data_IF_167046149973
#
_entry.id   IF_167046149973
#
_cell.length_a   1.000
_cell.length_b   1.000
_cell.length_c   1.000
_cell.angle_alpha   90.00
_cell.angle_beta   90.00
_cell.angle_gamma   90.00
#
_symmetry.space_group_name_H-M   'P 1'
#
loop_
_entity.id
_entity.type
_entity.pdbx_description
1 polymer ?
#
# COMPACT_ATOMS: atom_id res chain seq x y z
N UNK A 1 -58.39 36.82 -19.74
CA UNK A 1 -57.97 35.81 -18.58
C UNK A 1 -57.69 34.09 -19.53
N UNK A 2 -56.13 34.61 -19.40
CA UNK A 2 -55.98 32.82 -19.62
C UNK A 2 -55.29 32.34 -18.87
N UNK A 3 -56.13 31.17 -18.80
CA UNK A 3 -55.66 30.52 -17.46
C UNK A 3 -54.27 29.34 -18.13
N UNK A 4 -53.36 29.92 -17.72
CA UNK A 4 -51.89 28.82 -17.88
C UNK A 4 -51.47 27.87 -16.68
N UNK A 5 -52.38 26.83 -17.29
CA UNK A 5 -52.29 25.52 -16.91
C UNK A 5 -50.63 25.13 -16.96
N UNK A 6 -49.64 24.37 -16.05
CA UNK A 6 -48.62 24.17 -15.88
C UNK A 6 -48.89 22.49 -16.19
N UNK A 7 -48.86 22.13 -17.49
CA UNK A 7 -48.72 20.58 -17.50
C UNK A 7 -47.47 19.78 -16.22
N UNK A 8 -47.69 19.49 -15.34
CA UNK A 8 -46.72 18.63 -14.37
C UNK A 8 -46.67 17.79 -15.39
N UNK A 9 -45.01 17.54 -15.78
CA UNK A 9 -45.29 16.14 -17.01
C UNK A 9 -44.75 15.06 -15.77
N UNK A 10 -45.34 13.84 -15.59
CA UNK A 10 -45.29 12.88 -14.25
C UNK A 10 -43.93 12.19 -14.58
N UNK A 11 -42.80 12.13 -15.50
CA UNK A 11 -41.59 11.83 -15.90
C UNK A 11 -40.66 12.10 -15.04
N UNK A 12 -40.72 13.02 -14.12
CA UNK A 12 -39.63 13.99 -13.06
C UNK A 12 -39.51 13.02 -12.09
N UNK A 13 -40.17 12.13 -11.42
CA UNK A 13 -40.04 11.53 -10.29
C UNK A 13 -38.96 9.99 -10.35
N UNK A 14 -38.12 10.31 -11.34
CA UNK A 14 -37.16 9.08 -11.24
C UNK A 14 -36.38 9.19 -9.73
N UNK A 15 -36.86 8.68 -8.82
CA UNK A 15 -35.97 8.48 -7.42
C UNK A 15 -35.26 7.38 -7.39
N UNK A 16 -34.28 7.03 -8.76
CA UNK A 16 -33.20 6.31 -8.94
C UNK A 16 -31.72 7.23 -9.39
N UNK A 17 -30.56 6.46 -8.65
CA UNK A 17 -29.84 6.96 -9.32
C UNK A 17 -29.14 7.62 -10.72
N UNK A 18 -28.62 8.75 -10.51
CA UNK A 18 -28.74 9.73 -11.68
C UNK A 18 -27.38 9.03 -12.37
N UNK A 19 -28.07 8.63 -13.86
CA UNK A 19 -26.69 7.97 -15.03
C UNK A 19 -24.89 8.83 -14.40
N UNK A 20 -25.14 9.66 -13.74
CA UNK A 20 -23.66 9.98 -13.83
C UNK A 20 -23.46 9.55 -12.19
N UNK A 21 -24.34 9.24 -11.54
CA UNK A 21 -23.88 8.49 -10.08
C UNK A 21 -23.02 7.03 -10.84
N UNK A 22 -24.35 6.02 -11.24
CA UNK A 22 -24.28 5.17 -11.79
C UNK A 22 -22.94 4.78 -12.74
N UNK A 23 -22.59 5.39 -13.16
CA UNK A 23 -20.83 5.93 -13.39
C UNK A 23 -19.95 6.09 -12.86
N UNK A 24 -19.75 6.79 -11.85
CA UNK A 24 -19.41 6.81 -10.92
C UNK A 24 -18.89 5.16 -9.92
N UNK A 25 -19.96 4.65 -9.55
CA UNK A 25 -20.30 3.89 -8.96
C UNK A 25 -19.49 2.65 -9.71
N UNK A 26 -19.62 1.82 -10.76
CA UNK A 26 -19.38 1.70 -11.57
C UNK A 26 -17.25 1.75 -12.00
N UNK A 27 -17.41 2.69 -12.24
CA UNK A 27 -16.05 3.16 -12.15
C UNK A 27 -14.89 2.51 -10.22
N UNK A 28 -16.10 2.88 -9.35
CA UNK A 28 -15.40 2.85 -8.08
C UNK A 28 -15.44 1.35 -7.73
N UNK A 29 -16.01 0.51 -8.54
CA UNK A 29 -16.26 -1.04 -8.47
C UNK A 29 -15.35 -1.35 -9.51
N UNK A 30 -14.60 -0.82 -10.56
CA UNK A 30 -13.63 -1.30 -11.42
C UNK A 30 -12.30 -1.40 -10.95
N UNK A 31 -11.74 0.28 -10.13
CA UNK A 31 -10.95 0.16 -9.23
C UNK A 31 -10.78 -0.27 -8.33
N UNK A 32 -11.88 -0.84 -7.70
CA UNK A 32 -11.98 -2.00 -6.80
C UNK A 32 -11.43 -3.36 -6.71
N UNK A 33 -11.90 -3.44 -7.92
CA UNK A 33 -11.26 -4.67 -8.83
C UNK A 33 -10.24 -5.12 -9.03
N UNK A 34 -9.33 -3.88 -9.34
CA UNK A 34 -7.92 -3.38 -9.34
C UNK A 34 -7.01 -3.71 -8.22
N UNK A 35 -7.62 -3.06 -7.39
CA UNK A 35 -7.17 -2.96 -5.93
C UNK A 35 -6.82 -4.61 -5.43
N UNK A 36 -8.39 -4.92 -5.61
CA UNK A 36 -8.37 -6.75 -5.44
C UNK A 36 -7.40 -7.58 -6.09
N UNK A 37 -7.07 -6.89 -7.03
CA UNK A 37 -5.74 -7.74 -7.76
C UNK A 37 -4.80 -7.69 -7.39
N UNK A 38 -4.39 -6.53 -6.92
CA UNK A 38 -3.07 -6.30 -6.79
C UNK A 38 -2.77 -6.82 -4.75
N UNK A 39 -3.46 -7.35 -4.58
CA UNK A 39 -3.74 -8.19 -3.05
C UNK A 39 -2.88 -9.50 -3.60
N UNK A 40 -1.94 -10.77 -2.35
CA UNK A 40 -1.69 -11.08 -2.49
C UNK A 40 -2.88 -12.29 -2.41
N UNK A 41 -2.90 -13.76 -3.18
CA UNK A 41 -3.67 -14.64 -2.89
C UNK A 41 -4.11 -14.93 -2.16
N UNK A 42 -3.76 -15.34 -0.89
CA UNK A 42 -3.97 -15.60 0.47
C UNK A 42 -4.99 -14.68 1.43
N UNK A 43 -5.00 -13.74 0.68
CA UNK A 43 -6.11 -12.22 1.13
C UNK A 43 -7.25 -12.69 0.27
N UNK A 44 -7.41 -13.17 -1.27
CA UNK A 44 -8.65 -13.65 -1.84
C UNK A 44 -9.60 -15.12 -1.05
N UNK A 45 -8.54 -15.92 -0.85
CA UNK A 45 -9.14 -16.92 0.14
C UNK A 45 -9.58 -16.34 1.17
N UNK A 46 -9.28 -15.80 2.16
CA UNK A 46 -10.34 -15.04 3.06
C UNK A 46 -11.47 -14.66 3.18
N UNK A 47 -11.94 -13.67 1.97
CA UNK A 47 -12.88 -13.28 1.45
C UNK A 47 -13.78 -13.77 0.97
N UNK A 48 -13.33 -15.08 1.00
CA UNK A 48 -14.87 -15.92 0.56
C UNK A 48 -15.37 -15.75 -0.96
N UNK A 49 -14.94 -14.97 -1.54
CA UNK A 49 -15.15 -14.60 -3.28
C UNK A 49 -16.03 -15.98 -3.62
N UNK A 50 -17.17 -15.27 -4.77
CA UNK A 50 -17.56 -16.50 -5.74
C UNK A 50 -16.87 -17.38 -6.86
N UNK A 51 -16.39 -17.99 -6.78
CA UNK A 51 -15.77 -18.75 -7.80
C UNK A 51 -15.02 -18.18 -8.86
N UNK A 52 -16.76 -17.40 -9.39
CA UNK A 52 -15.78 -17.13 -10.88
C UNK A 52 -15.62 -15.83 -10.77
N UNK A 53 -15.35 -15.18 -9.82
CA UNK A 53 -14.45 -13.79 -9.51
C UNK A 53 -13.02 -14.37 -8.76
N UNK A 54 -12.79 -15.55 -7.98
CA UNK A 54 -11.64 -15.83 -7.27
C UNK A 54 -10.87 -16.30 -9.22
N UNK A 55 -11.41 -17.36 -9.45
CA UNK A 55 -10.72 -17.48 -10.82
C UNK A 55 -10.58 -16.88 -12.20
N UNK A 56 -11.27 -15.46 -12.19
CA UNK A 56 -11.21 -14.59 -13.41
C UNK A 56 -9.67 -13.65 -12.42
N UNK A 57 -9.94 -13.49 -11.50
CA UNK A 57 -8.55 -12.75 -10.50
C UNK A 57 -7.50 -14.10 -10.95
N UNK A 58 -7.61 -14.89 -10.82
CA UNK A 58 -6.07 -15.70 -11.28
C UNK A 58 -6.33 -15.75 -13.03
N UNK A 59 -6.98 -15.79 -13.50
CA UNK A 59 -6.19 -15.55 -14.99
C UNK A 59 -5.82 -14.32 -15.25
N UNK A 60 -6.17 -13.21 -14.62
CA UNK A 60 -5.99 -11.71 -15.18
C UNK A 60 -4.18 -11.65 -14.51
N UNK A 61 -3.69 -12.23 -13.23
CA UNK A 61 -2.32 -12.51 -12.74
C UNK A 61 -1.55 -12.97 -14.44
N UNK A 62 -2.23 -14.26 -14.90
CA UNK A 62 -1.15 -14.99 -15.76
C UNK A 62 -0.94 -14.04 -17.38
N UNK A 63 -2.25 -13.29 -17.86
CA UNK A 63 -2.69 -12.60 -18.74
C UNK A 63 -1.07 -11.58 -18.65
N UNK A 64 -0.26 -11.30 -19.54
CA UNK A 64 0.97 -10.55 -19.77
C UNK A 64 0.68 -9.32 -21.23
N UNK A 65 -0.52 -9.54 -21.77
CA UNK A 65 -0.34 -8.71 -23.04
C UNK A 65 -1.61 -7.62 -22.63
N UNK A 66 -1.36 -6.47 -22.92
CA UNK A 66 -2.05 -5.25 -22.59
C UNK A 66 -3.52 -5.52 -22.80
N UNK A 67 -4.33 -5.72 -23.86
CA UNK A 67 -5.04 -5.27 -24.49
C UNK A 67 -6.03 -6.68 -23.78
N UNK A 68 -5.54 -7.89 -23.68
CA UNK A 68 -6.38 -8.57 -22.90
C UNK A 68 -6.63 -8.59 -21.49
N UNK A 69 -5.57 -8.04 -20.73
CA UNK A 69 -5.59 -7.51 -19.31
C UNK A 69 -6.77 -6.78 -19.16
N UNK A 70 -6.76 -5.83 -20.23
CA UNK A 70 -7.87 -4.88 -20.42
C UNK A 70 -9.23 -5.22 -19.78
N UNK A 71 -9.67 -6.28 -20.72
CA UNK A 71 -10.53 -7.15 -21.01
C UNK A 71 -10.97 -8.11 -20.07
N UNK A 72 -9.80 -8.38 -19.40
CA UNK A 72 -10.31 -9.29 -18.26
C UNK A 72 -10.39 -8.61 -17.00
N UNK A 73 -9.81 -7.14 -16.73
CA UNK A 73 -10.38 -5.74 -15.67
C UNK A 73 -11.91 -5.59 -15.97
N UNK A 74 -12.46 -5.43 -17.09
CA UNK A 74 -13.65 -5.40 -17.22
C UNK A 74 -14.74 -6.03 -16.97
N UNK A 75 -14.26 -7.71 -17.27
CA UNK A 75 -14.62 -8.66 -16.96
C UNK A 75 -15.24 -8.70 -15.06
N UNK A 76 -13.60 -8.76 -14.49
CA UNK A 76 -13.71 -8.38 -13.08
C UNK A 76 -14.52 -7.49 -12.47
N UNK A 77 -14.62 -6.19 -13.20
CA UNK A 77 -16.09 -5.03 -12.53
C UNK A 77 -16.76 -5.56 -13.22
N UNK A 78 -17.49 -6.12 -13.85
CA UNK A 78 -18.35 -6.64 -14.23
C UNK A 78 -19.12 -7.39 -13.14
N UNK A 79 -18.24 -8.29 -12.79
CA UNK A 79 -18.58 -9.77 -11.73
C UNK A 79 -18.57 -8.66 -9.87
N UNK A 80 -18.17 -7.99 -9.36
CA UNK A 80 -17.91 -6.98 -8.30
C UNK A 80 -18.81 -5.72 -8.43
N UNK A 81 -19.98 -5.88 -9.45
CA UNK A 81 -20.80 -5.42 -9.74
C UNK A 81 -22.19 -6.36 -9.22
N UNK A 82 -21.79 -7.45 -8.69
CA UNK A 82 -23.02 -8.52 -8.23
C UNK A 82 -22.32 -9.49 -6.79
N UNK A 83 -21.63 -8.65 -6.15
CA UNK A 83 -21.18 -9.24 -4.86
C UNK A 83 -21.59 -8.00 -4.04
N UNK A 84 -21.58 -8.27 -2.76
CA UNK A 84 -21.36 -7.20 -1.85
C UNK A 84 -20.10 -6.35 -1.97
N UNK A 85 -19.80 -5.58 -2.05
CA UNK A 85 -18.04 -4.90 -2.34
C UNK A 85 -17.47 -4.64 -0.61
N UNK A 86 -18.49 -4.51 0.32
CA UNK A 86 -17.83 -3.97 1.29
C UNK A 86 -16.88 -4.95 2.36
N UNK A 87 -16.91 -6.14 2.06
CA UNK A 87 -16.20 -7.02 3.02
C UNK A 87 -14.39 -7.04 2.01
N UNK A 88 -14.77 -6.75 0.59
CA UNK A 88 -13.28 -6.44 -0.27
C UNK A 88 -13.07 -4.81 0.03
N UNK A 89 -14.00 -4.31 0.33
CA UNK A 89 -13.44 -2.77 0.37
C UNK A 89 -12.50 -2.68 1.50
N UNK A 90 -12.97 -3.61 2.79
CA UNK A 90 -12.17 -3.49 3.87
C UNK A 90 -11.01 -4.16 4.05
N UNK A 91 -10.91 -4.96 3.38
CA UNK A 91 -9.22 -5.90 3.27
C UNK A 91 -8.54 -5.23 2.08
N UNK A 92 -8.76 -4.38 1.15
CA UNK A 92 -8.07 -3.64 0.63
C UNK A 92 -7.68 -2.34 1.40
N UNK A 93 -8.72 -1.86 2.11
CA UNK A 93 -8.23 -0.44 3.35
C UNK A 93 -6.84 -0.97 4.10
N UNK A 94 -7.39 -2.47 4.92
CA UNK A 94 -6.47 -2.99 6.05
C UNK A 94 -4.63 -3.21 5.43
N UNK A 95 -4.70 -3.66 3.77
CA UNK A 95 -3.90 -4.31 3.20
C UNK A 95 -2.80 -2.71 3.37
N UNK A 96 -3.93 -2.27 2.43
CA UNK A 96 -3.05 -0.38 2.14
C UNK A 96 -2.39 0.03 2.86
N UNK A 97 -3.19 0.15 4.75
CA UNK A 97 -2.75 0.72 5.86
C UNK A 97 -1.26 0.18 6.24
N UNK A 98 -1.67 -1.23 6.24
CA UNK A 98 -0.37 -1.75 6.49
C UNK A 98 1.03 -1.84 5.78
N UNK A 99 0.84 -1.92 3.95
CA UNK A 99 1.59 -1.73 3.31
C UNK A 99 2.57 0.16 3.60
N UNK A 100 1.40 1.19 3.72
CA UNK A 100 1.65 2.13 4.08
C UNK A 100 2.51 2.01 5.33
N UNK A 101 2.22 1.66 6.81
CA UNK A 101 2.72 1.68 7.78
C UNK A 101 4.54 1.34 7.39
N UNK A 102 4.45 -0.44 6.76
CA UNK A 102 5.34 -0.87 6.58
C UNK A 102 6.51 0.01 5.74
N UNK A 103 6.14 0.70 5.04
CA UNK A 103 7.34 1.61 4.41
C UNK A 103 7.31 2.39 4.66
N UNK A 104 6.43 3.63 5.88
CA UNK A 104 6.48 4.75 6.88
C UNK A 104 8.23 4.22 7.69
N UNK A 105 8.50 2.65 8.33
CA UNK A 105 8.94 2.56 9.10
C UNK A 105 10.26 2.16 8.31
N UNK A 106 10.50 1.51 7.01
CA UNK A 106 11.37 1.96 5.96
C UNK A 106 12.04 3.11 6.12
N UNK A 107 11.48 4.23 5.80
CA UNK A 107 11.68 5.25 5.28
C UNK A 107 12.33 6.02 6.66
N UNK A 108 12.02 5.54 8.35
CA UNK A 108 12.21 6.21 9.23
C UNK A 108 13.67 5.18 9.61
N UNK A 109 13.75 4.12 9.17
CA UNK A 109 15.43 3.73 9.25
C UNK A 109 16.48 3.88 8.87
N UNK A 110 15.77 5.08 7.24
CA UNK A 110 16.75 4.90 6.32
C UNK A 110 17.38 6.56 6.50
N UNK A 111 16.46 7.10 7.25
CA UNK A 111 16.47 8.77 7.30
C UNK A 111 17.28 8.88 8.81
N UNK A 112 17.40 7.84 10.18
CA UNK A 112 18.22 7.31 10.86
C UNK A 112 19.70 7.15 10.44
N UNK A 113 19.49 6.14 9.53
CA UNK A 113 20.80 5.66 9.09
C UNK A 113 21.79 6.95 8.54
N UNK A 114 20.94 7.62 7.46
CA UNK A 114 21.39 8.89 7.13
C UNK A 114 22.33 9.80 7.89
N UNK A 115 21.27 10.02 9.30
CA UNK A 115 21.67 10.72 9.92
C UNK A 115 23.04 10.40 10.78
N UNK A 116 22.59 9.17 11.24
CA UNK A 116 23.83 8.30 11.89
C UNK A 116 25.21 8.39 11.13
N UNK A 117 25.19 8.52 9.94
CA UNK A 117 26.26 8.33 9.07
C UNK A 117 26.62 10.13 8.78
N UNK A 118 25.86 10.90 9.26
CA UNK A 118 26.24 12.60 9.22
C UNK A 118 26.69 13.17 10.30
N UNK A 119 26.08 12.87 11.49
CA UNK A 119 26.63 13.40 12.98
C UNK A 119 26.76 12.17 14.14
N UNK A 120 27.78 13.12 15.09
CA UNK A 120 27.97 12.00 16.14
C UNK A 120 26.49 12.66 16.72
N UNK A 121 25.75 13.56 16.95
CA UNK A 121 24.86 14.34 17.63
C UNK A 121 23.65 13.25 17.20
N UNK A 122 23.19 12.52 16.22
CA UNK A 122 21.99 11.83 15.45
C UNK A 122 22.66 10.54 16.72
N UNK A 123 23.95 10.51 16.53
CA UNK A 123 23.71 8.81 17.68
C UNK A 123 23.36 9.22 19.21
N UNK A 124 23.61 10.25 19.90
CA UNK A 124 23.03 10.44 21.11
C UNK A 124 21.63 10.14 21.56
N UNK A 125 20.93 11.01 20.27
CA UNK A 125 19.46 11.16 19.88
C UNK A 125 18.72 10.14 19.66
N UNK A 126 19.13 8.90 18.58
CA UNK A 126 18.73 7.69 18.38
C UNK A 126 18.83 6.43 19.78
N UNK A 127 19.72 6.92 20.85
CA UNK A 127 20.14 6.49 22.11
C UNK A 127 19.10 6.47 22.99
N UNK A 128 18.76 8.05 22.84
CA UNK A 128 18.11 8.76 23.61
C UNK A 128 16.60 7.91 23.27
N UNK A 129 15.92 7.61 21.92
CA UNK A 129 14.75 7.25 21.64
C UNK A 129 14.49 5.77 22.03
N UNK A 130 15.91 5.13 22.04
CA UNK A 130 15.90 3.49 21.91
C UNK A 130 17.38 2.72 22.97
N UNK A 131 16.24 2.85 24.23
CA UNK A 131 16.90 2.82 25.35
C UNK A 131 17.94 1.23 25.45
N UNK A 132 17.22 0.48 24.81
CA UNK A 132 17.58 -1.13 25.09
C UNK A 132 18.79 -1.56 24.23
N UNK A 133 18.94 -0.65 23.55
CA UNK A 133 20.25 -0.43 22.27
C UNK A 133 21.74 -0.88 22.37
N UNK A 134 21.87 -1.99 22.20
CA UNK A 134 23.71 -2.34 22.18
C UNK A 134 24.39 -0.92 21.75
N UNK A 135 24.69 -0.16 22.53
CA UNK A 135 25.58 1.25 22.04
C UNK A 135 27.40 0.69 21.38
N UNK A 136 27.77 -0.22 22.04
CA UNK A 136 28.53 -0.89 21.06
C UNK A 136 29.05 -1.27 19.94
N UNK A 137 27.68 -1.82 19.85
CA UNK A 137 27.54 -2.64 18.61
C UNK A 137 27.02 -0.79 17.60
N UNK A 138 25.87 -0.55 18.45
CA UNK A 138 25.84 0.58 16.97
C UNK A 138 26.88 1.63 16.72
N UNK A 139 27.90 1.88 17.98
CA UNK A 139 29.13 2.85 17.44
C UNK A 139 29.85 2.08 16.45
N UNK A 140 30.30 0.47 16.62
CA UNK A 140 30.73 0.15 15.92
C UNK A 140 30.49 -0.44 14.51
N UNK A 141 29.45 -0.47 14.17
CA UNK A 141 28.59 -0.44 12.62
C UNK A 141 28.37 1.26 12.11
N UNK A 142 28.08 2.35 12.99
CA UNK A 142 28.26 3.72 12.58
C UNK A 142 29.66 4.20 12.08
N UNK A 143 30.61 3.47 12.46
CA UNK A 143 32.12 3.52 12.21
C UNK A 143 32.67 3.16 11.17
N UNK A 144 32.17 1.44 11.03
CA UNK A 144 32.56 1.02 10.07
C UNK A 144 31.99 0.99 8.34
N UNK A 145 30.37 1.62 8.77
CA UNK A 145 30.16 2.32 7.59
C UNK A 145 30.36 3.87 6.90
N UNK A 146 31.05 4.63 8.06
CA UNK A 146 31.28 5.79 7.66
C UNK A 146 32.80 5.87 7.06
N UNK A 147 33.61 4.58 7.73
CA UNK A 147 34.66 4.22 6.93
C UNK A 147 34.77 3.81 5.11
N UNK A 148 33.53 2.63 5.04
CA UNK A 148 33.27 2.54 4.07
C UNK A 148 32.80 3.21 3.18
N UNK A 149 32.23 4.48 3.47
CA UNK A 149 31.81 5.24 2.64
C UNK A 149 32.69 6.73 2.34
N UNK A 150 33.63 6.64 2.86
CA UNK A 150 34.78 7.57 2.34
C UNK A 150 35.89 6.50 1.71
N UNK A 151 35.83 5.57 1.01
CA UNK A 151 36.65 4.95 0.43
C UNK A 151 36.00 5.27 -1.20
N UNK A 152 37.18 5.20 -2.43
CA UNK A 152 37.03 5.63 -3.68
C UNK A 152 35.43 4.79 -3.50
N UNK A 153 34.87 4.67 -4.83
CA UNK A 153 33.04 4.47 -5.39
C UNK A 153 33.32 2.81 -5.81
N UNK A 154 34.30 2.41 -6.34
CA UNK A 154 35.09 1.10 -6.61
C UNK A 154 35.30 -0.29 -5.42
N UNK A 155 35.75 0.85 -4.53
CA UNK A 155 36.27 0.04 -3.48
C UNK A 155 34.89 -0.28 -2.12
N UNK A 156 33.52 0.34 -2.78
CA UNK A 156 32.84 0.58 -1.46
C UNK A 156 32.40 -0.95 -1.07
N UNK A 157 32.37 -1.37 -0.06
CA UNK A 157 31.73 -3.05 0.05
C UNK A 157 30.11 -2.64 0.20
N UNK A 158 29.70 -1.73 0.42
CA UNK A 158 28.19 -1.62 0.95
C UNK A 158 27.84 -2.24 1.93
N UNK A 159 28.49 -3.25 2.93
CA UNK A 159 28.08 -4.60 3.63
C UNK A 159 27.91 -3.58 5.07
N UNK A 160 28.92 -3.00 5.61
CA UNK A 160 28.29 -2.14 6.81
C UNK A 160 27.45 -0.93 6.78
N UNK A 161 27.05 -0.63 5.41
CA UNK A 161 25.87 0.21 5.40
C UNK A 161 24.77 -0.27 5.37
N UNK A 162 24.28 -1.51 5.05
CA UNK A 162 23.79 -2.68 4.95
C UNK A 162 23.46 -3.47 6.64
N UNK A 163 24.31 -3.83 7.15
CA UNK A 163 24.22 -4.39 8.74
C UNK A 163 23.81 -2.83 9.22
N UNK A 164 24.22 -1.83 9.12
CA UNK A 164 23.47 -0.78 10.47
C UNK A 164 22.11 -0.34 9.76
N UNK A 165 21.81 -0.51 8.61
CA UNK A 165 20.61 -0.40 8.35
C UNK A 165 19.57 -1.72 9.24
N UNK A 166 19.84 -2.75 8.74
CA UNK A 166 19.37 -3.98 9.92
C UNK A 166 18.55 -3.66 11.20
N UNK A 167 20.33 -3.12 11.94
CA UNK A 167 19.99 -2.66 12.94
C UNK A 167 19.59 -1.95 13.40
N UNK A 168 19.39 -0.80 12.92
CA UNK A 168 18.13 0.32 13.26
C UNK A 168 16.77 -0.42 12.82
N UNK A 169 16.46 -1.42 11.57
CA UNK A 169 15.35 -1.49 11.70
C UNK A 169 14.85 -2.44 12.90
N UNK A 170 15.64 -3.16 13.25
CA UNK A 170 15.40 -3.87 14.79
C UNK A 170 15.21 -3.20 15.75
N UNK A 171 15.87 -2.61 16.17
CA UNK A 171 15.91 -1.67 16.90
C UNK A 171 14.38 -0.70 17.26
N UNK A 172 14.10 -0.32 16.35
CA UNK A 172 12.56 0.80 16.36
C UNK A 172 11.78 -0.23 15.80
N UNK A 173 11.64 -1.49 15.82
CA UNK A 173 10.69 -2.94 15.72
C UNK A 173 10.89 -3.42 17.34
N UNK A 174 11.46 -3.69 17.99
CA UNK A 174 11.59 -4.09 19.32
C UNK A 174 11.02 -2.65 20.26
N UNK A 175 10.83 -1.44 20.44
CA UNK A 175 10.52 -0.54 20.72
C UNK A 175 8.94 0.10 20.60
N UNK A 176 8.61 -1.06 19.65
CA UNK A 176 6.66 -0.97 19.09
C UNK A 176 6.67 -1.69 19.90
N UNK A 177 7.16 -3.16 20.67
CA UNK A 177 6.44 -4.02 20.89
C UNK A 177 6.38 -4.14 22.60
N UNK A 178 6.87 -2.73 23.01
CA UNK A 178 6.91 -2.29 24.34
C UNK A 178 5.58 -1.57 24.58
#
# INVERSE_FOLDING_TARGET
MQDNTTEHDPEDDFDGPSKSQLKRDSTALQKLGDDLLALPESWWESLALPEILFDALKAAKKITNFEGKRRQMQYIGKLMRKIDAEPVREAVATFKLGHAKDSLKLHQSERWRERLLASDDALQEFLNEHAEVDIQQLRNLVRAARKDAANEPEKRSGRAFRELFQFIKASEAAAEDE
#
